data_IF_654815397345
#
_entry.id   IF_654815397345
#
_cell.length_a   1.000
_cell.length_b   1.000
_cell.length_c   1.000
_cell.angle_alpha   90.00
_cell.angle_beta   90.00
_cell.angle_gamma   90.00
#
_symmetry.space_group_name_H-M   'P 1'
#
loop_
_entity.id
_entity.type
_entity.pdbx_description
1 polymer ?
#
# COMPACT_ATOMS: atom_id res chain seq x y z
N UNK A 1 -20.75 -22.49 31.26
CA UNK A 1 -20.25 -22.31 29.95
C UNK A 1 -20.54 -21.13 29.49
N UNK A 2 -19.38 -19.55 29.95
CA UNK A 2 -18.46 -19.94 30.45
C UNK A 2 -17.63 -19.70 28.95
N UNK A 3 -17.02 -18.93 28.77
CA UNK A 3 -16.24 -18.17 27.34
C UNK A 3 -15.99 -17.11 27.52
N UNK A 4 -15.39 -16.38 28.61
CA UNK A 4 -15.21 -15.13 29.15
C UNK A 4 -14.16 -15.18 30.36
N UNK A 5 -12.93 -14.69 30.22
CA UNK A 5 -11.70 -14.60 31.28
C UNK A 5 -11.87 -12.90 31.69
N UNK A 6 -11.93 -13.45 33.16
CA UNK A 6 -12.35 -12.03 33.96
C UNK A 6 -11.67 -10.90 33.94
N UNK A 7 -10.27 -10.51 32.80
CA UNK A 7 -9.54 -8.99 32.64
C UNK A 7 -10.47 -8.18 31.17
N UNK A 8 -11.99 -8.79 31.48
CA UNK A 8 -12.46 -8.31 30.28
C UNK A 8 -12.20 -8.14 28.50
N UNK A 9 -10.91 -9.21 28.48
CA UNK A 9 -10.69 -8.71 26.78
C UNK A 9 -11.13 -9.99 25.96
N UNK A 10 -12.08 -9.72 25.12
CA UNK A 10 -12.83 -10.70 24.30
C UNK A 10 -12.04 -9.79 23.03
N UNK A 11 -11.12 -9.92 22.52
CA UNK A 11 -10.55 -9.45 21.27
C UNK A 11 -10.43 -10.34 20.22
N UNK A 12 -11.95 -10.29 19.68
CA UNK A 12 -12.39 -10.75 18.32
C UNK A 12 -11.21 -9.75 17.62
N UNK A 13 -9.20 -9.59 17.84
CA UNK A 13 -8.69 -9.08 16.99
C UNK A 13 -8.90 -8.84 15.53
N UNK A 14 -9.33 -7.51 15.21
CA UNK A 14 -9.40 -7.05 14.31
C UNK A 14 -8.26 -7.66 12.69
N UNK A 15 -8.88 -8.16 12.33
CA UNK A 15 -8.22 -9.50 11.20
C UNK A 15 -6.88 -8.50 10.14
N UNK A 16 -5.86 -8.79 9.88
CA UNK A 16 -5.03 -8.26 8.86
C UNK A 16 -3.84 -8.04 9.50
N UNK A 17 -3.11 -8.34 10.10
CA UNK A 17 -1.16 -8.20 9.94
C UNK A 17 -1.01 -9.69 10.12
N UNK A 18 -1.32 -10.98 9.41
CA UNK A 18 -0.03 -11.57 9.38
C UNK A 18 0.84 -11.50 8.05
N UNK A 19 1.53 -10.50 8.41
CA UNK A 19 2.77 -10.76 7.44
C UNK A 19 4.25 -11.89 7.70
N UNK A 20 3.95 -12.49 6.34
CA UNK A 20 5.25 -13.39 7.14
C UNK A 20 5.81 -13.18 5.48
N UNK A 21 6.51 -12.78 4.98
CA UNK A 21 7.85 -12.54 3.64
C UNK A 21 7.23 -11.49 2.80
N UNK A 22 6.38 -10.64 2.62
CA UNK A 22 5.92 -9.31 2.03
C UNK A 22 6.77 -7.97 2.29
N UNK A 23 7.05 -7.33 1.73
CA UNK A 23 8.00 -6.30 1.58
C UNK A 23 7.14 -4.92 1.20
N UNK A 24 7.19 -4.39 2.56
CA UNK A 24 6.14 -2.75 2.18
C UNK A 24 7.17 -1.70 1.78
N UNK A 25 7.18 -1.34 0.95
CA UNK A 25 8.16 0.16 0.35
C UNK A 25 6.81 1.49 0.20
N UNK A 26 7.57 2.37 0.76
CA UNK A 26 6.54 3.39 0.88
C UNK A 26 7.53 4.57 -0.46
N UNK A 27 6.59 5.17 -1.37
CA UNK A 27 7.07 6.32 -1.92
C UNK A 27 6.57 7.29 -2.01
N UNK A 28 7.02 8.36 -2.66
CA UNK A 28 6.29 9.83 -2.31
C UNK A 28 6.30 9.76 -4.07
N UNK A 29 4.79 10.73 -3.93
CA UNK A 29 4.53 11.04 -5.14
C UNK A 29 4.00 12.18 -5.26
N UNK A 30 4.54 12.87 -6.42
CA UNK A 30 3.93 14.51 -6.64
C UNK A 30 2.58 14.63 -7.85
N UNK A 31 2.15 15.47 -7.58
CA UNK A 31 0.64 15.80 -8.22
C UNK A 31 -0.59 14.88 -7.84
N UNK A 32 -0.37 13.73 -7.18
CA UNK A 32 -1.89 13.24 -6.57
C UNK A 32 -2.50 14.70 -6.01
N UNK A 33 -3.21 14.87 -6.87
CA UNK A 33 -4.51 16.34 -6.64
C UNK A 33 -5.54 16.24 -6.87
N UNK A 34 -5.87 14.76 -7.04
CA UNK A 34 -7.33 14.59 -7.52
C UNK A 34 -7.79 12.73 -7.17
N UNK A 35 -8.88 12.71 -6.08
CA UNK A 35 -9.03 11.24 -5.79
C UNK A 35 -9.51 10.70 -6.65
N UNK A 36 -10.56 10.83 -7.18
CA UNK A 36 -10.44 9.71 -8.82
C UNK A 36 -9.65 9.28 -9.50
N UNK A 37 -8.73 9.83 -9.53
CA UNK A 37 -7.19 9.30 -10.38
C UNK A 37 -6.45 8.59 -9.54
N UNK A 38 -6.47 9.04 -7.81
CA UNK A 38 -5.86 7.47 -7.31
C UNK A 38 -6.26 5.92 -7.31
N UNK A 39 -7.45 5.81 -7.77
CA UNK A 39 -8.40 4.47 -7.83
C UNK A 39 -7.31 3.86 -9.02
N UNK A 40 -7.81 4.53 -9.84
CA UNK A 40 -7.06 4.21 -11.11
C UNK A 40 -5.78 3.69 -10.87
N UNK A 41 -4.73 4.79 -10.14
CA UNK A 41 -3.29 4.20 -9.85
C UNK A 41 -2.96 3.37 -9.60
N UNK A 42 -3.79 3.23 -8.17
CA UNK A 42 -3.60 1.76 -7.41
C UNK A 42 -4.04 0.40 -8.32
N UNK A 43 -5.59 0.52 -9.04
CA UNK A 43 -5.70 -0.73 -9.89
C UNK A 43 -4.27 -1.05 -11.02
N UNK A 44 -3.73 0.12 -11.04
CA UNK A 44 -2.45 -0.06 -12.33
C UNK A 44 -1.04 -0.75 -11.22
N UNK A 45 -0.88 -0.40 -9.86
CA UNK A 45 0.01 -0.63 -9.75
C UNK A 45 -0.28 -2.28 -8.98
N UNK A 46 -1.52 -2.44 -8.59
CA UNK A 46 -2.22 -3.46 -8.04
C UNK A 46 -2.11 -4.80 -9.27
N UNK A 47 -2.16 -4.21 -10.35
CA UNK A 47 -2.41 -5.42 -11.58
C UNK A 47 -0.75 -5.91 -12.22
N UNK A 48 0.49 -5.36 -11.01
CA UNK A 48 1.62 -6.00 -11.59
C UNK A 48 1.59 -7.32 -10.76
N UNK A 49 2.00 -8.14 -11.07
CA UNK A 49 2.07 -9.31 -10.90
C UNK A 49 3.11 -9.64 -9.34
N UNK A 50 4.13 -8.73 -9.17
CA UNK A 50 4.79 -8.44 -8.14
C UNK A 50 4.48 -7.63 -7.06
N UNK A 51 3.10 -7.50 -7.15
CA UNK A 51 2.33 -6.73 -6.37
C UNK A 51 1.05 -6.95 -5.28
N UNK A 52 1.68 -7.53 -3.99
CA UNK A 52 0.55 -8.05 -3.31
C UNK A 52 -0.51 -6.97 -2.77
N UNK A 53 -0.29 -5.66 -2.31
CA UNK A 53 -1.14 -4.98 -1.84
C UNK A 53 -1.23 -3.29 -2.54
N UNK A 54 -1.70 -1.98 -2.11
CA UNK A 54 -1.35 -0.84 -2.51
C UNK A 54 -2.10 -0.18 -1.77
N UNK A 55 -1.56 0.43 -0.85
CA UNK A 55 -2.15 1.97 -0.17
C UNK A 55 -1.22 3.00 -0.55
N UNK A 56 -2.54 4.16 -0.83
CA UNK A 56 -2.64 5.13 -1.29
C UNK A 56 -2.77 6.56 0.18
N UNK A 57 -1.57 7.12 0.82
CA UNK A 57 -2.09 7.87 1.27
C UNK A 57 -2.05 9.46 0.70
N UNK A 58 -3.10 10.05 0.68
CA UNK A 58 -3.32 11.00 -0.15
C UNK A 58 -2.90 12.71 1.16
N UNK A 59 -3.29 11.86 2.42
CA UNK A 59 -2.94 13.20 3.72
C UNK A 59 -1.30 13.12 3.59
N UNK A 60 -0.46 12.36 3.69
CA UNK A 60 1.21 12.36 3.31
C UNK A 60 1.30 12.54 2.05
N UNK A 61 0.69 12.16 0.91
CA UNK A 61 1.39 12.16 -0.29
C UNK A 61 2.38 11.02 -0.45
N UNK A 62 1.85 9.89 0.11
CA UNK A 62 2.41 8.79 0.03
C UNK A 62 1.99 7.78 -0.69
N UNK A 63 2.66 6.73 -1.34
CA UNK A 63 2.25 5.03 -1.65
C UNK A 63 2.34 3.99 -1.04
N UNK A 64 1.98 3.53 -0.32
CA UNK A 64 3.31 2.13 0.48
C UNK A 64 2.56 0.90 -0.92
N UNK A 65 3.59 0.48 -1.20
CA UNK A 65 3.46 -0.98 -2.06
C UNK A 65 4.25 -2.13 -1.41
N UNK A 66 3.14 -2.73 -1.35
CA UNK A 66 3.30 -4.56 -0.67
C UNK A 66 3.63 -5.55 -1.72
N UNK A 67 4.69 -5.81 -2.06
CA UNK A 67 5.56 -6.66 -2.79
C UNK A 67 5.90 -7.94 -1.68
N UNK A 68 5.70 -9.25 -2.49
CA UNK A 68 6.19 -10.51 -2.32
C UNK A 68 7.93 -10.53 -2.33
N UNK A 69 8.44 -9.65 -3.28
CA UNK A 69 9.59 -9.68 -3.52
C UNK A 69 10.19 -8.21 -3.69
N UNK A 70 11.75 -8.12 -4.13
CA UNK A 70 12.20 -6.29 -4.04
C UNK A 70 11.52 -5.75 -5.46
N UNK A 71 11.02 -4.77 -4.66
CA UNK A 71 10.25 -3.72 -5.65
C UNK A 71 11.01 -2.95 -6.84
N UNK A 72 10.36 -3.58 -7.96
CA UNK A 72 11.26 -2.30 -9.20
C UNK A 72 10.45 -0.81 -9.09
N UNK A 73 11.40 -0.49 -9.01
CA UNK A 73 11.32 1.47 -8.58
C UNK A 73 10.80 1.77 -9.83
N UNK A 74 11.92 1.10 -11.33
CA UNK A 74 11.61 1.98 -12.27
C UNK A 74 10.34 1.37 -12.59
N UNK A 75 9.50 1.03 -12.49
CA UNK A 75 8.90 -0.32 -13.38
C UNK A 75 7.62 0.82 -12.49
N UNK A 76 7.18 0.71 -11.11
CA UNK A 76 6.52 1.84 -10.11
C UNK A 76 6.35 3.05 -11.02
N UNK A 77 7.43 3.29 -10.85
CA UNK A 77 8.09 4.88 -11.74
C UNK A 77 7.17 5.16 -13.17
N UNK A 78 7.38 4.24 -13.78
CA UNK A 78 6.89 4.29 -15.20
C UNK A 78 5.08 3.91 -14.78
N UNK A 79 4.60 3.19 -14.16
CA UNK A 79 3.24 2.80 -13.73
C UNK A 79 2.32 4.53 -13.36
N UNK A 80 3.69 5.07 -12.53
CA UNK A 80 3.00 6.69 -12.02
C UNK A 80 2.96 7.32 -12.83
N UNK A 81 4.19 7.09 -13.78
CA UNK A 81 3.61 8.35 -14.70
C UNK A 81 3.07 7.75 -16.09
N UNK A 82 2.49 6.87 -16.43
CA UNK A 82 1.98 6.75 -17.24
C UNK A 82 0.16 6.97 -16.50
N UNK A 83 0.08 6.98 -15.49
CA UNK A 83 -1.50 7.50 -14.57
C UNK A 83 -1.04 9.08 -14.85
N UNK A 84 -0.10 10.11 -14.79
CA UNK A 84 0.06 11.12 -14.91
C UNK A 84 0.14 11.99 -13.27
N UNK A 85 1.24 10.86 -12.93
CA UNK A 85 1.98 11.34 -11.44
C UNK A 85 3.29 11.04 -11.64
N UNK A 86 4.13 11.83 -10.68
CA UNK A 86 5.41 11.64 -10.37
C UNK A 86 6.19 10.89 -9.19
N UNK A 87 6.80 9.80 -9.00
CA UNK A 87 7.04 9.25 -8.21
C UNK A 87 8.64 9.88 -8.18
N UNK A 88 8.30 10.39 -6.72
CA UNK A 88 10.28 11.48 -6.23
C UNK A 88 11.03 10.61 -5.87
N UNK A 89 10.60 9.24 -5.36
CA UNK A 89 11.48 8.19 -4.75
C UNK A 89 11.22 7.51 -3.62
N UNK A 90 12.12 6.80 -2.91
CA UNK A 90 11.46 5.60 -1.90
C UNK A 90 11.07 6.67 -0.65
N UNK A 91 9.94 7.19 -0.11
CA UNK A 91 9.76 7.69 1.50
C UNK A 91 11.12 6.55 2.33
N UNK A 92 11.67 6.93 2.71
CA UNK A 92 12.72 6.21 3.92
C UNK A 92 12.95 7.36 5.14
#
# INVERSE_FOLDING_TARGET
MSCCTPDGNCSTGTATAEATDDTTTVYNVSGMTCEHCKAALTNSIGALDSVVAVHVDLDAGQVAVTTSEQPDDALLAQVVDDAGYELTGRAG
#
